data_IF_220008854081
#
_entry.id   IF_220008854081
#
_cell.length_a   1.000
_cell.length_b   1.000
_cell.length_c   1.000
_cell.angle_alpha   90.00
_cell.angle_beta   90.00
_cell.angle_gamma   90.00
#
_symmetry.space_group_name_H-M   'P 1'
#
loop_
_entity.id
_entity.type
_entity.pdbx_description
1 polymer ?
#
# COMPACT_ATOMS: atom_id res chain seq x y z
N UNK A 1 -84.50 -10.32 -22.15
CA UNK A 1 -83.37 -11.26 -22.25
C UNK A 1 -82.37 -10.48 -22.14
N UNK A 2 -81.22 -10.71 -21.55
CA UNK A 2 -80.01 -10.11 -21.32
C UNK A 2 -79.05 -9.85 -22.22
N UNK A 3 -78.69 -8.79 -22.24
CA UNK A 3 -77.30 -8.69 -23.09
C UNK A 3 -75.76 -9.55 -22.93
N UNK A 4 -75.66 -9.53 -23.95
CA UNK A 4 -73.58 -10.21 -23.91
C UNK A 4 -72.83 -8.94 -23.60
N UNK A 5 -72.19 -8.79 -22.76
CA UNK A 5 -71.03 -8.05 -22.31
C UNK A 5 -70.00 -8.51 -23.14
N UNK A 6 -69.36 -8.87 -23.71
CA UNK A 6 -67.88 -9.00 -23.76
C UNK A 6 -67.05 -8.38 -23.51
N UNK A 7 -66.19 -9.17 -22.75
CA UNK A 7 -64.91 -8.52 -22.05
C UNK A 7 -63.79 -8.98 -22.98
N UNK A 8 -63.58 -7.22 -23.04
CA UNK A 8 -61.97 -7.23 -23.46
C UNK A 8 -60.94 -7.56 -22.48
N UNK A 9 -59.74 -8.23 -23.57
CA UNK A 9 -58.43 -8.55 -22.20
C UNK A 9 -57.35 -7.98 -23.11
N UNK A 10 -56.92 -7.35 -22.24
CA UNK A 10 -55.96 -6.39 -22.91
C UNK A 10 -54.29 -7.03 -23.17
N UNK A 11 -53.72 -7.07 -23.72
CA UNK A 11 -52.64 -7.97 -24.59
C UNK A 11 -51.72 -6.91 -24.34
N UNK A 12 -50.83 -7.61 -23.37
CA UNK A 12 -49.80 -7.35 -22.65
C UNK A 12 -48.66 -7.30 -23.55
N UNK A 13 -48.01 -5.65 -24.19
CA UNK A 13 -47.29 -5.40 -25.37
C UNK A 13 -46.11 -5.29 -24.68
N UNK A 14 -45.10 -6.50 -24.86
CA UNK A 14 -43.66 -6.75 -24.86
C UNK A 14 -42.70 -5.73 -25.85
N UNK A 15 -42.72 -4.75 -25.40
CA UNK A 15 -41.49 -4.02 -25.90
C UNK A 15 -40.95 -3.20 -25.26
N UNK A 16 -39.74 -3.78 -24.87
CA UNK A 16 -38.39 -2.58 -24.32
C UNK A 16 -38.02 -1.91 -25.24
N UNK A 17 -37.86 -0.42 -25.17
CA UNK A 17 -37.44 0.91 -26.00
C UNK A 17 -36.06 -0.04 -26.32
N UNK A 18 -35.36 0.30 -27.59
CA UNK A 18 -34.41 0.11 -27.80
C UNK A 18 -32.89 1.03 -27.64
N UNK A 19 -33.56 2.30 -26.86
CA UNK A 19 -32.82 3.60 -25.97
C UNK A 19 -32.80 2.37 -25.00
N UNK A 20 -33.64 2.27 -24.23
CA UNK A 20 -33.53 1.28 -22.62
C UNK A 20 -32.65 0.38 -22.94
N UNK A 21 -32.19 -0.17 -24.13
CA UNK A 21 -31.15 -1.07 -24.11
C UNK A 21 -29.80 -0.36 -24.28
N UNK A 22 -30.10 0.40 -25.39
CA UNK A 22 -28.91 1.27 -25.26
C UNK A 22 -28.45 1.79 -23.86
N UNK A 23 -29.40 2.81 -23.14
CA UNK A 23 -29.22 2.98 -21.96
C UNK A 23 -28.32 1.90 -20.82
N UNK A 24 -29.11 0.75 -20.81
CA UNK A 24 -28.22 -0.36 -20.11
C UNK A 24 -27.46 -0.72 -20.66
N UNK A 25 -26.51 -0.71 -21.88
CA UNK A 25 -25.32 -0.85 -22.08
C UNK A 25 -24.21 -0.04 -21.66
N UNK A 26 -24.97 1.38 -21.62
CA UNK A 26 -23.54 2.87 -21.40
C UNK A 26 -23.85 2.47 -19.78
N UNK A 27 -24.74 2.27 -18.84
CA UNK A 27 -24.46 1.91 -17.52
C UNK A 27 -23.72 0.42 -17.07
N UNK A 28 -23.60 -0.30 -18.12
CA UNK A 28 -22.62 -1.58 -17.93
C UNK A 28 -21.31 -1.10 -17.76
N UNK A 29 -20.69 -0.20 -19.24
CA UNK A 29 -19.83 0.29 -19.99
C UNK A 29 -19.21 0.75 -18.89
N UNK A 30 -20.39 2.06 -18.36
CA UNK A 30 -19.61 3.15 -17.34
C UNK A 30 -19.19 2.17 -15.70
N UNK A 31 -20.36 0.66 -15.47
CA UNK A 31 -19.86 0.09 -14.27
C UNK A 31 -18.27 -0.38 -14.28
N UNK A 32 -18.26 -0.95 -15.67
CA UNK A 32 -17.19 -1.96 -16.17
C UNK A 32 -15.62 -0.58 -16.05
N UNK A 33 -15.50 0.63 -16.36
CA UNK A 33 -14.92 1.75 -16.16
C UNK A 33 -14.23 2.02 -15.22
N UNK A 34 -15.43 1.83 -14.05
CA UNK A 34 -15.02 1.89 -12.54
C UNK A 34 -14.64 1.09 -11.80
N UNK A 35 -15.12 -0.70 -12.34
CA UNK A 35 -14.56 -1.04 -11.45
C UNK A 35 -13.07 -1.65 -12.15
N UNK A 36 -12.35 -1.17 -13.45
CA UNK A 36 -11.15 -0.93 -14.06
C UNK A 36 -10.47 0.03 -13.28
N UNK A 37 -10.73 0.86 -12.67
CA UNK A 37 -9.55 2.44 -12.34
C UNK A 37 -9.95 1.77 -10.86
N UNK A 38 -10.49 0.85 -10.39
CA UNK A 38 -10.69 0.32 -8.96
C UNK A 38 -9.30 -0.51 -9.15
N UNK A 39 -9.07 -1.54 -9.79
CA UNK A 39 -8.00 -2.14 -10.29
C UNK A 39 -6.88 -1.70 -10.35
N UNK A 40 -7.17 -0.51 -10.85
CA UNK A 40 -5.81 0.05 -11.29
C UNK A 40 -5.32 0.81 -10.45
N UNK A 41 -6.36 1.17 -9.33
CA UNK A 41 -5.75 1.70 -8.29
C UNK A 41 -5.14 0.78 -7.33
N UNK A 42 -5.87 0.13 -7.36
CA UNK A 42 -5.11 -1.26 -6.33
C UNK A 42 -4.32 -1.83 -6.93
N UNK A 43 -3.89 -1.87 -8.05
CA UNK A 43 -2.70 -2.54 -8.96
C UNK A 43 -1.41 -1.29 -8.81
N UNK A 44 -1.44 0.05 -8.60
CA UNK A 44 -0.71 0.66 -7.85
C UNK A 44 -0.47 1.54 -6.52
N UNK A 45 -1.03 0.57 -5.63
CA UNK A 45 -0.77 0.42 -4.14
C UNK A 45 0.01 -0.86 -4.00
N UNK A 46 -0.43 -2.16 -5.12
CA UNK A 46 0.55 -3.12 -4.88
C UNK A 46 1.39 -3.41 -5.47
N UNK A 47 2.03 -2.27 -6.67
CA UNK A 47 3.55 -2.24 -7.08
C UNK A 47 4.44 -1.52 -6.40
N UNK A 48 4.36 -1.87 -4.97
CA UNK A 48 5.59 -1.17 -4.42
C UNK A 48 6.17 0.43 -4.67
N UNK A 49 5.35 1.08 -5.67
CA UNK A 49 5.69 2.55 -5.83
C UNK A 49 5.56 3.11 -4.71
N UNK A 50 6.29 4.42 -4.29
CA UNK A 50 6.04 5.18 -3.73
C UNK A 50 5.36 6.50 -3.76
N UNK A 51 4.03 6.35 -3.28
CA UNK A 51 3.50 7.66 -3.21
C UNK A 51 3.53 8.87 -2.64
N UNK A 52 4.52 10.07 -3.59
CA UNK A 52 5.06 11.28 -3.30
C UNK A 52 4.50 12.24 -2.74
N UNK A 53 4.81 13.28 -1.71
CA UNK A 53 3.86 14.77 -1.23
C UNK A 53 5.10 15.24 -1.07
N UNK A 54 4.45 16.61 -1.48
CA UNK A 54 5.48 17.70 -1.06
C UNK A 54 5.42 18.18 0.16
N UNK A 55 6.48 17.96 1.00
CA UNK A 55 6.55 18.14 2.39
C UNK A 55 7.63 19.19 2.65
N UNK A 56 7.48 20.34 3.48
CA UNK A 56 8.66 20.74 4.63
C UNK A 56 8.40 19.90 5.89
N UNK A 57 10.11 19.89 6.09
CA UNK A 57 10.19 19.07 7.63
C UNK A 57 10.33 20.43 8.26
N UNK A 58 9.92 20.47 9.57
CA UNK A 58 10.21 21.49 10.77
C UNK A 58 11.61 21.35 10.98
N UNK A 59 12.06 20.29 11.21
CA UNK A 59 13.42 19.35 11.40
C UNK A 59 14.07 19.23 10.67
N UNK A 60 15.85 19.44 10.80
CA UNK A 60 16.83 18.66 9.80
C UNK A 60 16.41 16.91 9.17
N UNK A 61 16.33 17.32 8.01
CA UNK A 61 15.60 15.17 7.72
C UNK A 61 17.15 15.57 6.23
N UNK A 62 17.05 13.96 5.81
CA UNK A 62 18.52 13.59 5.13
C UNK A 62 17.37 12.71 3.72
N UNK A 63 18.20 13.24 2.77
CA UNK A 63 17.57 12.18 1.43
C UNK A 63 18.22 10.72 1.47
N UNK A 64 16.59 10.16 1.82
CA UNK A 64 16.97 8.40 1.74
C UNK A 64 18.01 7.72 0.28
N UNK A 65 18.06 8.76 -0.29
CA UNK A 65 19.16 8.39 -1.84
C UNK A 65 20.53 8.84 -1.55
N UNK A 66 20.36 9.75 -1.71
CA UNK A 66 21.84 10.50 -1.53
C UNK A 66 22.84 10.87 -0.49
N UNK A 67 21.64 10.41 0.71
CA UNK A 67 22.12 10.26 2.12
C UNK A 67 22.78 12.17 2.68
N UNK A 68 22.41 13.07 1.96
CA UNK A 68 22.46 14.68 2.09
C UNK A 68 21.61 14.99 2.71
N UNK A 69 21.27 16.34 3.19
CA UNK A 69 20.48 17.38 3.96
C UNK A 69 19.63 17.44 3.07
N UNK A 70 18.23 17.16 3.35
CA UNK A 70 16.77 18.85 2.89
C UNK A 70 17.14 19.78 3.57
N UNK A 71 17.98 20.68 2.21
CA UNK A 71 18.68 21.97 2.97
C UNK A 71 17.35 23.07 2.44
N UNK A 72 17.16 23.91 3.41
CA UNK A 72 16.19 25.15 3.38
C UNK A 72 15.82 25.91 3.99
N UNK A 73 15.31 27.09 4.06
CA UNK A 73 14.09 27.54 5.48
C UNK A 73 13.45 26.85 6.03
N UNK A 74 12.84 26.09 4.99
CA UNK A 74 12.05 25.07 5.56
C UNK A 74 12.63 23.86 4.27
N UNK A 75 13.12 22.35 4.85
CA UNK A 75 13.72 21.40 4.19
C UNK A 75 12.87 20.78 3.30
N UNK A 76 12.62 21.31 1.72
CA UNK A 76 11.95 20.81 0.36
C UNK A 76 12.34 19.56 0.00
N UNK A 77 11.37 18.58 -0.37
CA UNK A 77 11.73 17.74 -0.63
C UNK A 77 9.84 16.77 -1.13
N UNK A 78 9.99 15.57 -0.99
CA UNK A 78 8.86 14.79 -1.48
C UNK A 78 9.10 13.71 -0.18
N UNK A 79 8.10 13.88 0.59
CA UNK A 79 8.13 12.47 1.40
C UNK A 79 7.30 11.31 1.22
N UNK A 80 7.48 9.84 1.08
CA UNK A 80 6.33 9.02 0.71
C UNK A 80 5.13 8.89 1.58
N UNK A 81 3.71 8.55 1.80
CA UNK A 81 2.70 8.67 2.62
C UNK A 81 2.80 7.83 3.13
N UNK A 82 3.14 6.62 2.98
CA UNK A 82 3.21 5.23 2.75
C UNK A 82 3.96 5.06 3.82
N UNK A 83 5.01 4.58 3.23
CA UNK A 83 6.37 4.83 4.24
C UNK A 83 7.44 5.64 5.08
N UNK A 84 7.28 6.64 4.95
CA UNK A 84 7.50 8.06 5.13
C UNK A 84 8.88 8.38 4.68
N UNK A 85 9.57 6.94 3.85
CA UNK A 85 10.84 7.80 2.92
C UNK A 85 10.82 9.39 2.29
N UNK A 86 12.05 10.10 2.71
CA UNK A 86 12.47 11.10 2.28
C UNK A 86 13.04 11.41 1.28
N UNK A 87 12.91 12.36 -0.03
CA UNK A 87 13.85 12.14 -0.65
C UNK A 87 14.08 13.80 -1.12
N UNK A 88 15.13 14.27 -1.83
CA UNK A 88 15.01 15.43 -3.17
C UNK A 88 14.22 15.08 -3.91
N UNK A 89 13.38 15.87 -4.84
CA UNK A 89 12.83 16.33 -5.76
C UNK A 89 13.15 15.55 -7.03
N UNK A 90 14.93 15.82 -6.76
CA UNK A 90 15.55 15.14 -7.96
C UNK A 90 16.41 13.55 -7.86
N UNK A 91 15.53 13.21 -6.44
CA UNK A 91 16.17 11.92 -6.18
C UNK A 91 15.09 10.69 -5.99
N UNK A 92 13.34 11.49 -6.39
CA UNK A 92 12.69 10.82 -6.05
C UNK A 92 12.73 9.70 -7.82
N UNK A 93 12.80 10.31 -8.63
CA UNK A 93 13.29 9.12 -9.54
C UNK A 93 14.41 7.71 -9.97
N UNK A 94 15.19 8.20 -8.52
CA UNK A 94 16.06 7.13 -8.24
C UNK A 94 15.63 6.35 -7.25
N UNK A 95 14.46 6.85 -6.48
CA UNK A 95 14.52 5.70 -5.19
C UNK A 95 14.00 4.33 -5.67
N UNK A 96 14.66 3.43 -4.97
CA UNK A 96 14.19 1.45 -5.20
C UNK A 96 12.58 1.61 -5.09
N UNK A 97 11.72 1.19 -6.21
CA UNK A 97 10.12 0.52 -5.42
C UNK A 97 10.06 -0.25 -4.71
N UNK A 98 10.44 0.30 -3.29
CA UNK A 98 10.56 -1.18 -2.54
C UNK A 98 9.59 -0.12 -1.24
N UNK A 99 8.44 0.46 -1.22
CA UNK A 99 8.08 1.05 -0.59
C UNK A 99 7.60 0.59 0.76
N UNK A 100 6.09 -0.44 0.54
CA UNK A 100 6.04 -1.25 1.44
C UNK A 100 5.25 -2.53 1.08
N UNK A 101 5.73 -3.52 1.62
CA UNK A 101 5.03 -4.54 1.48
C UNK A 101 3.28 -4.98 1.55
N UNK A 102 2.66 -5.91 0.30
CA UNK A 102 1.53 -5.59 0.65
C UNK A 102 0.80 -7.30 0.05
N UNK A 103 1.94 -7.86 -0.24
CA UNK A 103 1.29 -9.11 -1.21
C UNK A 103 2.47 -10.17 -0.77
N UNK A 104 2.40 -11.47 -0.66
CA UNK A 104 3.48 -12.18 -0.63
C UNK A 104 4.57 -12.41 -1.77
N UNK A 105 3.89 -12.00 -2.57
CA UNK A 105 5.21 -11.64 -3.91
C UNK A 105 6.07 -10.63 -3.50
N UNK A 106 5.33 -9.66 -3.25
CA UNK A 106 6.49 -7.88 -3.10
C UNK A 106 7.21 -8.73 -1.22
N UNK A 107 7.00 -9.76 -0.66
CA UNK A 107 8.30 -10.01 0.23
C UNK A 107 9.08 -10.75 -0.52
N UNK A 108 8.57 -11.88 -1.53
CA UNK A 108 9.89 -12.60 -1.94
C UNK A 108 10.55 -13.54 -1.65
N UNK A 109 12.30 -13.38 -1.55
CA UNK A 109 13.06 -14.46 -0.77
C UNK A 109 12.99 -13.95 0.53
N UNK A 110 12.35 -12.85 1.28
CA UNK A 110 12.89 -12.69 2.34
C UNK A 110 11.70 -13.20 3.14
N UNK A 111 11.15 -14.19 2.71
CA UNK A 111 10.10 -15.14 3.84
C UNK A 111 10.68 -16.11 4.88
N UNK A 112 10.19 -15.91 5.69
CA UNK A 112 10.86 -16.97 6.60
C UNK A 112 9.50 -17.99 7.04
N UNK A 113 10.60 -19.64 6.89
CA UNK A 113 9.74 -20.83 6.61
C UNK A 113 10.47 -21.53 8.28
N UNK A 114 9.26 -22.04 8.68
CA UNK A 114 10.01 -22.37 9.94
C UNK A 114 10.12 -24.36 9.11
N UNK A 115 10.10 -25.18 10.24
CA UNK A 115 10.44 -26.92 10.04
C UNK A 115 9.07 -26.91 9.97
N UNK A 116 8.28 -26.64 10.43
CA UNK A 116 6.93 -26.89 10.04
C UNK A 116 5.85 -26.71 9.15
N UNK A 117 6.97 -25.45 8.03
CA UNK A 117 6.00 -25.21 6.90
C UNK A 117 5.38 -24.17 6.87
N UNK A 118 5.05 -23.57 8.57
CA UNK A 118 4.71 -22.21 8.52
C UNK A 118 5.29 -20.96 8.16
N UNK A 119 4.30 -19.62 6.90
CA UNK A 119 5.30 -19.01 6.48
C UNK A 119 4.92 -18.03 7.97
N UNK A 120 6.26 -17.21 7.91
CA UNK A 120 6.03 -15.76 8.51
C UNK A 120 6.98 -15.12 7.77
N UNK A 121 6.85 -13.52 7.79
CA UNK A 121 7.50 -12.08 7.43
C UNK A 121 8.54 -11.96 8.37
N UNK A 122 9.85 -10.84 7.75
CA UNK A 122 10.52 -10.14 8.54
C UNK A 122 10.41 -8.85 8.86
N UNK A 123 10.96 -7.85 9.93
CA UNK A 123 10.76 -6.73 9.71
C UNK A 123 11.46 -5.90 8.33
N UNK A 124 10.55 -5.06 7.51
CA UNK A 124 10.32 -4.03 7.08
C UNK A 124 11.06 -3.47 7.23
N UNK A 125 12.56 -3.27 7.52
CA UNK A 125 13.24 -1.92 8.06
C UNK A 125 13.42 -0.83 7.06
N UNK A 126 13.25 0.46 7.46
CA UNK A 126 13.97 1.91 6.83
C UNK A 126 14.94 2.49 7.24
N UNK A 127 15.75 2.93 7.06
CA UNK A 127 16.72 3.70 7.44
C UNK A 127 16.95 5.14 8.17
N UNK A 128 16.87 5.65 9.26
CA UNK A 128 16.77 7.07 9.96
C UNK A 128 15.41 7.64 9.75
N UNK A 129 16.23 9.13 9.61
CA UNK A 129 14.74 10.15 9.95
C UNK A 129 14.04 9.86 10.81
N UNK A 130 14.11 8.96 12.13
CA UNK A 130 13.64 8.67 13.28
C UNK A 130 12.82 10.00 13.98
N UNK A 131 11.50 9.50 14.76
CA UNK A 131 11.39 10.32 15.81
C UNK A 131 12.51 10.73 16.81
N UNK A 132 12.30 12.24 17.55
CA UNK A 132 12.97 12.72 18.16
C UNK A 132 13.10 12.03 19.73
N UNK A 133 11.62 11.22 20.04
CA UNK A 133 11.41 10.76 20.76
C UNK A 133 11.57 9.01 20.74
N UNK A 134 12.58 8.68 19.37
CA UNK A 134 11.93 7.30 19.35
C UNK A 134 13.31 6.15 20.04
N UNK A 135 12.60 5.38 21.09
CA UNK A 135 13.68 4.29 21.81
C UNK A 135 13.93 2.97 21.09
N UNK A 136 14.98 2.36 21.16
CA UNK A 136 15.76 1.45 21.16
C UNK A 136 14.79 0.39 21.63
N UNK A 137 13.88 -0.58 20.89
CA UNK A 137 13.31 -1.92 21.15
C UNK A 137 14.15 -2.95 21.94
N UNK A 138 15.31 -2.69 22.11
CA UNK A 138 16.37 -3.80 22.53
C UNK A 138 17.00 -3.28 23.82
N UNK A 139 17.48 -1.92 23.86
CA UNK A 139 18.36 -1.29 24.89
C UNK A 139 17.15 -0.37 25.71
N UNK A 140 16.22 -0.23 25.31
CA UNK A 140 15.52 1.33 25.61
C UNK A 140 15.76 2.68 25.49
N UNK A 141 17.63 2.90 25.30
CA UNK A 141 17.93 4.09 24.93
C UNK A 141 17.80 4.91 23.86
N UNK A 142 17.91 6.24 23.87
CA UNK A 142 17.03 7.08 22.35
C UNK A 142 18.23 6.68 21.24
N UNK A 143 17.48 6.90 19.99
CA UNK A 143 17.91 5.97 18.84
C UNK A 143 17.92 7.03 17.56
N UNK A 144 18.15 6.90 16.40
CA UNK A 144 18.34 7.94 15.68
C UNK A 144 19.45 9.11 15.41
N UNK A 145 19.62 10.15 14.49
CA UNK A 145 20.92 11.36 14.36
C UNK A 145 19.61 12.14 13.30
N UNK A 146 20.25 13.46 14.51
CA UNK A 146 19.68 14.85 13.42
C UNK A 146 21.10 15.34 12.64
N UNK A 147 21.66 14.71 12.52
CA UNK A 147 22.92 14.96 11.97
C UNK A 147 23.30 14.03 10.24
N UNK A 148 22.33 13.15 10.56
CA UNK A 148 22.52 11.97 9.21
C UNK A 148 21.65 10.59 9.07
N UNK A 149 21.38 9.87 8.04
CA UNK A 149 20.28 8.63 8.39
C UNK A 149 21.30 7.87 9.55
N UNK A 150 20.48 7.28 10.09
CA UNK A 150 20.95 6.54 10.94
C UNK A 150 20.06 5.20 11.91
N UNK A 151 20.13 4.14 12.00
CA UNK A 151 19.10 3.42 13.28
C UNK A 151 18.23 2.94 12.16
N UNK A 152 17.29 2.55 12.47
CA UNK A 152 16.28 1.16 11.85
C UNK A 152 15.18 1.62 12.35
N UNK A 153 13.68 1.56 11.36
CA UNK A 153 12.28 1.92 11.78
C UNK A 153 11.78 0.56 11.31
N UNK A 154 11.17 -0.49 11.71
CA UNK A 154 10.37 -1.45 10.99
C UNK A 154 8.95 -0.43 10.60
N UNK A 155 8.73 -0.89 9.48
CA UNK A 155 6.88 0.00 8.67
C UNK A 155 5.78 -1.09 8.91
N UNK A 156 5.83 -1.94 9.35
CA UNK A 156 4.83 -2.91 10.26
C UNK A 156 4.97 -2.65 11.51
N UNK A 157 5.57 -2.94 12.40
CA UNK A 157 5.62 -3.52 13.85
C UNK A 157 5.87 -1.91 14.87
N UNK A 158 6.33 -0.51 13.77
CA UNK A 158 6.94 0.39 14.05
C UNK A 158 8.06 0.37 15.30
N UNK A 159 8.85 -1.13 15.44
CA UNK A 159 9.75 -0.85 16.68
C UNK A 159 10.86 0.03 15.90
N UNK A 160 11.77 0.80 16.57
CA UNK A 160 12.59 1.32 16.45
C UNK A 160 14.37 0.86 16.72
N UNK A 161 15.17 0.66 16.39
CA UNK A 161 16.58 -0.54 17.02
C UNK A 161 17.61 0.93 16.62
N UNK A 162 18.81 0.46 16.75
CA UNK A 162 19.95 0.91 16.73
C UNK A 162 20.52 0.03 15.68
N UNK A 163 21.37 0.42 14.82
CA UNK A 163 22.14 -0.31 13.83
C UNK A 163 22.87 -1.20 14.57
N UNK A 164 23.85 -1.13 15.75
CA UNK A 164 24.18 -2.31 16.54
C UNK A 164 23.09 -3.19 17.27
N UNK A 165 22.36 -2.73 17.68
CA UNK A 165 21.28 -3.40 18.36
C UNK A 165 20.38 -4.44 17.21
N UNK A 166 20.13 -3.60 15.83
CA UNK A 166 19.22 -4.65 14.65
C UNK A 166 19.68 -6.44 14.75
N UNK A 167 20.66 -6.63 15.15
CA UNK A 167 20.62 -8.21 14.56
C UNK A 167 20.52 -8.81 16.22
N UNK A 168 19.98 -8.20 17.47
CA UNK A 168 19.50 -9.17 18.44
C UNK A 168 18.07 -8.75 18.46
N UNK A 169 17.46 -8.20 18.17
CA UNK A 169 15.79 -7.80 17.71
C UNK A 169 15.28 -9.05 16.95
N UNK A 170 14.03 -9.68 17.39
CA UNK A 170 13.45 -10.91 16.37
C UNK A 170 13.79 -10.73 15.27
N UNK A 171 13.81 -11.80 14.44
CA UNK A 171 13.85 -11.97 13.31
C UNK A 171 12.32 -11.53 12.54
N UNK A 172 11.39 -12.27 12.97
CA UNK A 172 10.22 -12.26 12.55
C UNK A 172 8.61 -11.32 13.46
N UNK A 173 8.40 -10.42 12.28
CA UNK A 173 7.81 -8.88 12.53
C UNK A 173 6.82 -9.37 13.38
N UNK A 174 5.85 -8.97 14.71
CA UNK A 174 4.42 -9.46 15.19
C UNK A 174 3.86 -8.24 14.63
N UNK A 175 4.05 -7.68 13.44
CA UNK A 175 2.96 -6.36 12.70
C UNK A 175 2.90 -5.50 14.09
N UNK A 176 3.33 -5.36 15.34
CA UNK A 176 2.74 -4.39 16.32
C UNK A 176 1.61 -4.30 17.16
N UNK A 177 1.16 -3.22 17.33
CA UNK A 177 -0.02 -2.92 17.98
C UNK A 177 -1.41 -3.64 17.67
N UNK A 178 -1.44 -2.62 16.01
CA UNK A 178 -2.62 -3.24 15.71
C UNK A 178 -2.65 -4.27 14.55
N UNK A 179 -2.28 -5.66 14.88
CA UNK A 179 -2.07 -6.91 14.14
C UNK A 179 -3.01 -7.44 13.78
N UNK A 180 -4.28 -7.45 14.82
CA UNK A 180 -5.71 -7.63 14.68
C UNK A 180 -6.35 -6.97 13.50
N UNK A 181 -5.49 -5.64 13.27
CA UNK A 181 -6.62 -4.57 12.22
C UNK A 181 -5.51 -4.85 10.82
N UNK A 182 -4.31 -5.50 10.91
CA UNK A 182 -3.83 -5.59 9.57
C UNK A 182 -3.93 -6.95 9.03
N UNK A 183 -3.96 -6.72 7.66
CA UNK A 183 -3.87 -8.23 6.84
C UNK A 183 -2.04 -8.15 6.40
N UNK A 184 -1.69 -8.91 7.28
CA UNK A 184 -0.33 -9.44 6.28
C UNK A 184 -0.27 -9.78 5.41
N UNK A 185 1.05 -8.81 4.41
CA UNK A 185 1.28 -9.83 3.01
C UNK A 185 1.73 -10.76 2.53
N UNK A 186 1.83 -11.59 3.91
CA UNK A 186 1.47 -13.37 3.96
C UNK A 186 0.27 -13.69 3.36
N UNK A 187 -0.92 -13.14 3.83
CA UNK A 187 -2.14 -13.63 3.33
C UNK A 187 -2.46 -13.22 2.38
N UNK A 188 -1.74 -12.20 1.35
CA UNK A 188 -2.31 -11.73 0.22
C UNK A 188 -1.35 -12.13 -1.06
N UNK A 189 -2.36 -13.03 -1.84
CA UNK A 189 -1.75 -13.45 -2.93
C UNK A 189 -1.72 -11.90 -4.03
N UNK A 190 -1.07 -11.75 -5.18
CA UNK A 190 -0.91 -10.97 -6.39
C UNK A 190 -2.03 -11.95 -7.01
N UNK A 191 -2.79 -11.31 -7.96
CA UNK A 191 -4.41 -11.76 -8.23
C UNK A 191 -3.01 -11.36 -10.08
N UNK A 192 -2.47 -12.15 -10.99
CA UNK A 192 -2.41 -12.26 -11.73
C UNK A 192 -3.40 -12.35 -12.40
N UNK A 193 -3.55 -12.01 -13.48
CA UNK A 193 -4.94 -11.46 -14.32
C UNK A 193 -4.87 -13.06 -15.20
N UNK A 194 -5.72 -14.23 -14.50
CA UNK A 194 -6.55 -14.73 -15.70
C UNK A 194 -7.27 -15.20 -16.17
N UNK A 195 -7.82 -13.59 -16.76
CA UNK A 195 -8.80 -13.80 -17.58
C UNK A 195 -8.44 -13.81 -18.65
N UNK A 196 -7.42 -14.08 -19.17
CA UNK A 196 -7.12 -14.95 -20.95
C UNK A 196 -6.68 -16.40 -20.80
N UNK A 197 -7.65 -17.15 -19.65
CA UNK A 197 -7.73 -18.58 -20.11
C UNK A 197 -9.20 -19.04 -20.64
N UNK A 198 -9.76 -18.45 -20.73
CA UNK A 198 -11.41 -18.89 -21.18
C UNK A 198 -11.89 -17.99 -22.74
N UNK A 199 -11.21 -18.47 -23.90
CA UNK A 199 -11.36 -18.55 -25.19
C UNK A 199 -11.67 -19.74 -25.83
#
# INVERSE_FOLDING_TARGET
MKQQKKKSYPEKQLGHSMEDYLAALKSAAATREYYQQIASDAHDLLSGKHSWVATSHARPTYCNVCREALSGVTSHGYSCVVCKWKVHKRCSTKAISNCKWTTLASIGKDIIEDKDGNISMPHQWMEGNLPVSAKCAVCDKTCGSVLRLQDWRCLWCRATVHTACRPNHPEVCPLGPSRVSVVPPTALHSIASDFHACN
#
